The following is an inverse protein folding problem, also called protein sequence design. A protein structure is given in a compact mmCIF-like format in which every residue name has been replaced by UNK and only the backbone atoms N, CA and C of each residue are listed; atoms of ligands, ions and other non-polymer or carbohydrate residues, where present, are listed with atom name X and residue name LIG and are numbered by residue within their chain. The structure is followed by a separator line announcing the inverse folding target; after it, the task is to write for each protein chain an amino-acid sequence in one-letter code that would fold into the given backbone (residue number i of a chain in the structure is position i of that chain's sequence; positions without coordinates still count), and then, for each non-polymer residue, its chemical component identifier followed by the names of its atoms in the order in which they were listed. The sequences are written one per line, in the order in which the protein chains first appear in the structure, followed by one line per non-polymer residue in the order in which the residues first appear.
data_IF_095177353660
#
_entry.id   IF_095177353660
#
_cell.length_a   1.000
_cell.length_b   1.000
_cell.length_c   1.000
_cell.angle_alpha   90.00
_cell.angle_beta   90.00
_cell.angle_gamma   90.00
#
_symmetry.space_group_name_H-M   'P 1'
#
loop_
_entity.id
_entity.type
_entity.pdbx_description
1 polymer ?
#
# COMPACT_ATOMS: atom_id res chain seq x y z
N UNK A 1 10.22 -3.16 -62.31
CA UNK A 1 9.31 -2.22 -60.95
C UNK A 1 8.50 -3.01 -60.25
N UNK A 2 7.90 -4.17 -60.65
CA UNK A 2 7.33 -5.07 -59.72
C UNK A 2 8.12 -5.96 -58.62
N UNK A 3 9.42 -6.16 -59.04
CA UNK A 3 10.63 -6.66 -57.68
C UNK A 3 10.87 -5.47 -56.75
N UNK A 4 10.99 -4.40 -57.36
CA UNK A 4 11.33 -3.11 -56.26
C UNK A 4 10.53 -2.97 -55.28
N UNK A 5 9.06 -3.12 -56.40
CA UNK A 5 7.87 -3.07 -55.38
C UNK A 5 7.74 -3.68 -54.11
N UNK A 6 8.05 -5.17 -54.52
CA UNK A 6 7.88 -6.22 -53.69
C UNK A 6 9.00 -6.22 -52.06
N UNK A 7 10.06 -5.45 -52.53
CA UNK A 7 11.11 -5.27 -52.41
C UNK A 7 11.02 -4.40 -51.06
N UNK A 8 10.30 -3.23 -51.44
CA UNK A 8 9.70 -2.52 -50.06
C UNK A 8 8.85 -2.91 -49.14
N UNK A 9 7.92 -3.61 -49.82
CA UNK A 9 6.74 -4.26 -48.79
C UNK A 9 7.45 -5.06 -48.16
N UNK A 10 8.31 -5.79 -48.30
CA UNK A 10 9.04 -7.34 -47.56
C UNK A 10 9.69 -6.27 -46.64
N UNK A 11 10.34 -5.10 -46.56
CA UNK A 11 10.97 -4.47 -45.21
C UNK A 11 10.03 -3.71 -44.73
N UNK A 12 8.67 -3.08 -44.99
CA UNK A 12 7.85 -2.77 -44.17
C UNK A 12 7.18 -3.82 -43.67
N UNK A 13 6.93 -5.07 -43.66
CA UNK A 13 6.80 -5.97 -43.51
C UNK A 13 7.18 -6.50 -41.39
N UNK A 14 8.77 -6.28 -42.16
CA UNK A 14 10.24 -6.02 -41.14
C UNK A 14 9.82 -5.59 -40.22
N UNK A 15 9.74 -4.23 -40.86
CA UNK A 15 9.40 -3.16 -39.74
C UNK A 15 8.00 -3.09 -38.73
N UNK A 16 7.10 -3.22 -38.62
CA UNK A 16 5.93 -3.66 -38.48
C UNK A 16 6.06 -4.42 -37.66
N UNK A 17 6.95 -5.70 -37.88
CA UNK A 17 6.72 -7.20 -37.11
C UNK A 17 7.81 -6.61 -35.87
N UNK A 18 9.17 -5.79 -36.38
CA UNK A 18 10.12 -5.64 -35.14
C UNK A 18 9.33 -4.82 -33.99
N UNK A 19 8.54 -3.42 -34.57
CA UNK A 19 7.56 -2.91 -33.80
C UNK A 19 6.83 -3.34 -32.82
N UNK A 20 5.73 -4.40 -33.21
CA UNK A 20 4.67 -4.77 -32.46
C UNK A 20 5.55 -5.75 -31.38
N UNK A 21 6.92 -6.61 -31.67
CA UNK A 21 7.16 -6.79 -30.61
C UNK A 21 7.94 -6.67 -29.24
N UNK A 22 7.89 -4.83 -29.95
CA UNK A 22 8.65 -3.91 -28.92
C UNK A 22 7.56 -3.49 -28.13
N UNK A 23 6.16 -3.62 -28.43
CA UNK A 23 4.94 -3.00 -27.78
C UNK A 23 5.09 -4.06 -26.63
N UNK A 24 5.41 -4.76 -26.93
CA UNK A 24 5.28 -6.37 -25.54
C UNK A 24 6.04 -6.29 -24.31
N UNK A 25 7.67 -5.79 -24.75
CA UNK A 25 8.53 -5.34 -24.35
C UNK A 25 7.77 -3.92 -23.43
N UNK A 26 7.67 -3.23 -23.73
CA UNK A 26 7.31 -1.88 -23.43
C UNK A 26 6.24 -1.94 -22.35
N UNK A 27 5.19 -2.55 -22.70
CA UNK A 27 3.90 -2.89 -21.46
C UNK A 27 4.17 -3.24 -20.52
N UNK A 28 5.14 -4.70 -20.70
CA UNK A 28 6.00 -5.17 -19.42
C UNK A 28 6.60 -4.50 -18.55
N UNK A 29 7.10 -3.48 -18.69
CA UNK A 29 8.14 -2.54 -18.42
C UNK A 29 7.59 -1.54 -17.18
N UNK A 30 6.29 -1.12 -18.09
CA UNK A 30 5.59 -0.02 -17.56
C UNK A 30 4.87 -1.03 -16.42
N UNK A 31 4.32 -2.19 -16.61
CA UNK A 31 3.40 -3.04 -15.44
C UNK A 31 4.20 -3.04 -14.02
N UNK A 32 5.89 -3.37 -14.56
CA UNK A 32 6.96 -3.42 -13.35
C UNK A 32 7.06 -2.26 -12.65
N UNK A 33 7.37 -1.16 -13.74
CA UNK A 33 7.45 -0.17 -13.01
C UNK A 33 6.17 0.66 -12.17
N UNK A 34 4.76 0.00 -12.49
CA UNK A 34 3.77 0.24 -11.75
C UNK A 34 3.92 -0.09 -10.14
N UNK A 35 3.99 -2.03 -10.55
CA UNK A 35 4.28 -2.65 -9.20
C UNK A 35 5.33 -2.04 -8.09
N UNK A 36 6.25 -1.21 -9.22
CA UNK A 36 7.71 -0.67 -8.12
C UNK A 36 7.12 -0.01 -7.30
N UNK A 37 6.43 1.34 -7.88
CA UNK A 37 5.74 2.41 -7.56
C UNK A 37 4.49 2.36 -6.17
N UNK A 38 3.95 1.14 -6.50
CA UNK A 38 2.92 0.58 -5.50
C UNK A 38 3.70 0.19 -4.18
N UNK A 39 4.42 -0.75 -4.80
CA UNK A 39 5.48 -1.69 -3.63
C UNK A 39 5.78 -0.15 -3.02
N UNK A 40 6.86 1.05 -3.40
CA UNK A 40 7.40 1.82 -2.55
C UNK A 40 6.44 1.98 -1.88
N UNK A 41 5.16 2.91 -2.22
CA UNK A 41 4.33 3.78 -1.35
C UNK A 41 3.69 3.05 -0.12
N UNK A 42 3.46 1.55 -0.37
CA UNK A 42 3.08 0.26 0.48
C UNK A 42 4.27 0.47 1.96
N UNK A 43 5.99 -0.07 0.70
CA UNK A 43 6.72 0.12 1.63
C UNK A 43 7.00 1.23 3.13
N UNK A 44 6.32 2.78 2.49
CA UNK A 44 6.84 4.18 2.94
C UNK A 44 5.63 4.26 4.40
N UNK A 45 4.19 3.73 4.19
CA UNK A 45 2.86 3.55 4.90
C UNK A 45 3.27 2.18 5.76
N UNK A 46 3.79 1.29 5.65
CA UNK A 46 4.02 0.31 6.97
C UNK A 46 5.14 0.89 7.78
N UNK A 47 6.31 1.66 6.93
CA UNK A 47 6.92 2.13 7.70
C UNK A 47 6.70 3.33 8.74
N UNK A 48 6.02 3.99 8.31
CA UNK A 48 5.46 5.59 8.98
C UNK A 48 4.40 4.56 10.28
N UNK A 49 3.67 3.53 9.92
CA UNK A 49 2.93 2.30 10.91
C UNK A 49 3.65 1.54 12.32
N UNK A 50 5.05 1.53 11.59
CA UNK A 50 5.99 0.50 12.29
C UNK A 50 6.17 1.40 13.53
N UNK A 51 6.59 2.63 13.13
CA UNK A 51 7.06 3.90 13.97
C UNK A 51 6.19 3.85 15.22
N UNK A 52 5.11 4.46 14.34
CA UNK A 52 3.76 4.57 15.54
C UNK A 52 3.93 3.63 16.40
N UNK A 53 3.27 2.72 15.97
CA UNK A 53 3.25 0.95 16.48
C UNK A 53 4.35 0.94 17.41
N UNK A 54 5.75 1.20 17.37
CA UNK A 54 7.50 1.24 18.40
C UNK A 54 6.61 2.46 19.39
N UNK A 55 6.27 3.79 18.79
CA UNK A 55 6.44 4.90 19.83
C UNK A 55 4.93 4.27 20.83
N UNK A 56 3.98 3.87 20.41
CA UNK A 56 3.03 3.17 20.92
C UNK A 56 3.44 2.55 22.09
N UNK A 57 3.97 0.80 21.68
CA UNK A 57 4.82 -0.15 22.20
C UNK A 57 5.50 0.50 23.69
N UNK A 58 6.46 1.46 23.64
CA UNK A 58 7.32 1.76 23.86
C UNK A 58 6.15 3.05 25.22
N UNK A 59 5.44 3.27 24.72
CA UNK A 59 4.88 4.62 26.18
C UNK A 59 3.82 3.03 26.70
N UNK A 60 3.48 2.61 25.98
CA UNK A 60 2.68 1.08 27.24
C UNK A 60 3.28 0.61 27.90
N UNK A 61 4.91 0.58 27.64
CA UNK A 61 5.36 -0.40 28.61
C UNK A 61 6.29 0.59 29.72
N UNK A 62 6.48 1.40 29.78
CA UNK A 62 7.42 2.83 30.47
C UNK A 62 6.33 3.68 30.64
N UNK A 63 5.15 4.30 30.55
CA UNK A 63 4.09 4.39 30.85
C UNK A 63 3.23 4.23 31.92
N UNK A 64 2.59 4.27 32.73
CA UNK A 64 2.10 3.50 33.93
C UNK A 64 0.55 4.02 33.36
N UNK A 65 -0.06 5.10 33.48
CA UNK A 65 -0.84 6.05 32.67
C UNK A 65 -1.54 6.41 31.66
N UNK A 66 -0.80 5.73 31.08
CA UNK A 66 -0.81 5.34 29.08
C UNK A 66 -1.40 3.90 29.17
N UNK A 67 -0.87 3.18 30.03
CA UNK A 67 -1.00 1.75 30.19
C UNK A 67 -2.43 1.42 30.72
N UNK A 68 -2.82 2.09 32.23
CA UNK A 68 -3.96 2.25 32.53
C UNK A 68 -4.82 2.95 31.78
N UNK A 69 -5.18 3.41 30.83
CA UNK A 69 -5.76 4.42 29.68
C UNK A 69 -6.23 3.41 28.96
N UNK A 70 -5.38 2.37 28.50
CA UNK A 70 -5.45 1.56 27.52
C UNK A 70 -6.45 0.55 28.06
N UNK A 71 -6.10 -0.35 28.84
CA UNK A 71 -6.56 -1.17 29.80
C UNK A 71 -8.17 -0.63 30.20
N UNK A 72 -8.22 0.17 30.26
CA UNK A 72 -10.02 0.81 30.36
C UNK A 72 -10.77 0.58 29.59
N UNK A 73 -10.28 0.93 28.54
CA UNK A 73 -10.77 1.65 26.91
C UNK A 73 -10.76 -0.12 26.72
N UNK A 74 -9.95 -1.17 26.67
CA UNK A 74 -9.94 -2.03 26.16
C UNK A 74 -10.81 -3.82 27.21
N UNK A 75 -10.58 -3.53 28.23
CA UNK A 75 -11.49 -4.09 29.37
C UNK A 75 -12.93 -4.08 29.80
N UNK A 76 -13.07 -2.80 29.53
CA UNK A 76 -14.22 -1.96 30.55
C UNK A 76 -13.90 -1.82 31.73
N UNK A 77 -13.02 -1.82 32.34
CA UNK A 77 -12.42 -2.49 33.78
C UNK A 77 -12.39 -0.65 34.48
N UNK A 78 -13.32 -0.79 35.75
CA UNK A 78 -13.09 0.44 36.55
C UNK A 78 -12.00 -0.19 37.82
N UNK A 79 -11.22 1.48 38.31
CA UNK A 79 -10.46 1.03 39.45
C UNK A 79 -11.55 0.68 40.71
N UNK A 80 -10.75 0.05 41.98
CA UNK A 80 -11.82 -0.20 42.38
C UNK A 80 -12.11 1.24 43.73
N UNK A 81 -13.86 1.89 43.32
CA UNK A 81 -14.07 2.56 43.94
C UNK A 81 -14.72 3.17 43.06
N UNK A 82 -14.77 3.33 41.95
CA UNK A 82 -15.26 4.43 41.29
C UNK A 82 -16.27 3.80 40.24
N UNK A 83 -17.95 4.68 40.11
CA UNK A 83 -18.69 4.39 39.80
C UNK A 83 -19.14 4.60 38.13
N UNK A 84 -19.46 3.62 37.78
CA UNK A 84 -19.82 3.56 36.22
C UNK A 84 -21.19 4.17 36.04
N UNK A 85 -21.22 5.76 35.71
CA UNK A 85 -22.46 5.97 35.00
C UNK A 85 -23.22 5.61 33.52
N UNK A 86 -24.16 5.00 33.47
CA UNK A 86 -24.50 4.68 31.88
C UNK A 86 -25.94 5.19 31.86
N UNK A 87 -25.74 6.63 31.00
CA UNK A 87 -26.75 7.58 30.47
C UNK A 87 -27.65 6.64 29.33
N UNK A 88 -28.55 6.64 29.56
CA UNK A 88 -29.84 5.81 29.04
C UNK A 88 -30.67 7.05 28.36
N UNK A 89 -30.90 7.18 27.15
CA UNK A 89 -31.77 8.02 26.17
C UNK A 89 -33.38 8.23 27.26
N UNK A 90 -33.88 9.04 27.00
CA UNK A 90 -35.33 9.37 27.42
C UNK A 90 -36.37 9.14 26.55
N UNK A 91 -37.17 8.00 26.86
CA UNK A 91 -38.26 7.65 25.96
C UNK A 91 -39.50 8.87 25.37
#
# INVERSE_FOLDING_TARGET
MIKILKKYNFFIIIFLLGVISLISVFSKYQDLAQKNRELKIEMKQLAAENRALKKRQHKLQNDPVFAESVAREKLKVALEGEVIYKILPEE
#
